data_IF_301545997842
#
_entry.id   IF_301545997842
#
_cell.length_a   1.000
_cell.length_b   1.000
_cell.length_c   1.000
_cell.angle_alpha   90.00
_cell.angle_beta   90.00
_cell.angle_gamma   90.00
#
_symmetry.space_group_name_H-M   'P 1'
#
loop_
_entity.id
_entity.type
_entity.pdbx_description
1 polymer ?
#
# COMPACT_ATOMS: atom_id res chain seq x y z
N UNK A 1 -13.13 -16.26 -15.13
CA UNK A 1 -12.30 -16.18 -14.06
C UNK A 1 -12.65 -15.92 -12.86
N UNK A 2 -12.46 -16.52 -11.33
CA UNK A 2 -12.59 -15.94 -10.54
C UNK A 2 -11.55 -14.53 -9.86
N UNK A 3 -12.39 -13.45 -9.75
CA UNK A 3 -11.32 -12.46 -9.16
C UNK A 3 -10.40 -12.43 -8.54
N UNK A 4 -8.87 -11.95 -8.90
CA UNK A 4 -8.14 -11.90 -7.90
C UNK A 4 -7.79 -11.69 -6.87
N UNK A 5 -7.07 -12.83 -5.66
CA UNK A 5 -7.62 -12.84 -4.42
C UNK A 5 -6.35 -12.30 -3.90
N UNK A 6 -6.12 -11.10 -2.89
CA UNK A 6 -4.61 -11.21 -2.66
C UNK A 6 -3.76 -12.28 -1.91
N UNK A 7 -2.85 -11.93 -2.52
CA UNK A 7 -1.54 -13.34 -1.79
C UNK A 7 -0.77 -13.76 -3.28
N UNK A 8 -1.29 -13.14 -3.91
CA UNK A 8 -0.27 -14.00 -5.25
C UNK A 8 -0.25 -12.78 -6.43
N UNK A 9 -0.51 -11.78 -5.63
CA UNK A 9 -0.23 -10.22 -6.82
C UNK A 9 0.78 -9.81 -7.28
N UNK A 10 1.11 -8.95 -7.83
CA UNK A 10 2.31 -8.32 -7.90
C UNK A 10 2.75 -7.18 -7.00
N UNK A 11 4.26 -7.39 -6.16
CA UNK A 11 4.09 -6.40 -5.21
C UNK A 11 5.27 -5.12 -5.29
N UNK A 12 4.74 -3.98 -4.41
CA UNK A 12 5.81 -2.69 -4.39
C UNK A 12 5.80 -2.20 -3.32
N UNK A 13 7.18 -2.22 -2.84
CA UNK A 13 7.97 -2.08 -1.61
C UNK A 13 7.56 -0.24 -1.20
N UNK A 14 6.58 0.68 -0.39
CA UNK A 14 7.18 1.67 -0.71
C UNK A 14 7.55 2.41 0.60
N UNK A 15 8.21 1.41 1.33
CA UNK A 15 9.35 1.48 2.12
C UNK A 15 8.37 1.89 3.30
N UNK A 16 9.37 2.21 5.15
CA UNK A 16 9.03 2.45 6.36
C UNK A 16 9.01 3.62 6.56
N UNK A 17 7.85 4.49 6.77
CA UNK A 17 8.02 5.98 6.95
C UNK A 17 7.52 6.47 8.16
N UNK A 18 7.76 7.40 8.91
CA UNK A 18 7.75 8.03 10.19
C UNK A 18 6.58 9.07 10.28
N UNK A 19 5.47 9.03 10.53
CA UNK A 19 4.70 9.73 9.70
C UNK A 19 4.01 10.70 11.65
N UNK A 20 3.84 12.21 11.36
CA UNK A 20 3.05 12.78 12.53
C UNK A 20 1.83 12.53 12.95
N UNK A 21 0.67 11.86 13.73
CA UNK A 21 -0.76 12.44 13.28
C UNK A 21 -1.39 13.80 14.15
N UNK A 22 -2.49 13.57 13.77
CA UNK A 22 -3.17 14.63 13.94
C UNK A 22 -3.52 15.20 15.61
N UNK A 23 -3.18 13.92 16.42
CA UNK A 23 -3.32 14.26 17.44
C UNK A 23 -2.64 15.59 18.53
N UNK A 24 -3.79 16.41 18.87
CA UNK A 24 -3.09 17.61 19.88
C UNK A 24 -2.24 17.73 20.40
N UNK A 25 -1.17 18.56 20.37
CA UNK A 25 0.26 18.86 20.89
C UNK A 25 1.19 18.01 19.77
N UNK A 26 1.16 17.13 18.87
CA UNK A 26 1.94 17.30 17.77
C UNK A 26 3.14 15.96 18.18
N UNK A 27 2.61 15.14 19.54
CA UNK A 27 3.60 14.46 20.12
C UNK A 27 3.62 12.89 19.37
N UNK A 28 2.25 12.62 18.94
CA UNK A 28 2.17 11.47 18.10
C UNK A 28 2.72 11.18 16.97
N UNK A 29 2.63 10.00 16.51
CA UNK A 29 3.54 9.34 15.41
C UNK A 29 3.14 8.00 14.97
N UNK A 30 2.87 7.87 14.32
CA UNK A 30 2.86 6.43 13.13
C UNK A 30 4.29 5.79 12.30
N UNK A 31 5.26 4.91 13.15
CA UNK A 31 6.13 4.26 12.37
C UNK A 31 5.10 3.17 11.64
N UNK A 32 5.22 3.22 9.63
CA UNK A 32 4.49 2.46 9.13
C UNK A 32 5.64 1.81 8.40
N UNK A 33 5.40 0.31 7.65
CA UNK A 33 6.46 0.03 6.65
C UNK A 33 4.95 -0.50 5.99
N UNK A 34 5.22 -0.02 3.83
CA UNK A 34 3.92 -0.33 3.31
C UNK A 34 4.12 -1.03 2.30
N UNK A 35 3.34 -1.98 1.76
CA UNK A 35 3.61 -2.93 0.48
C UNK A 35 2.55 -2.63 0.01
N UNK A 36 2.44 -2.18 -0.87
CA UNK A 36 1.04 -2.45 -2.05
C UNK A 36 1.15 -3.81 -3.35
N UNK A 37 -0.16 -4.32 -3.12
CA UNK A 37 -0.39 -5.25 -3.97
C UNK A 37 -1.25 -4.99 -5.13
N UNK A 38 -0.83 -5.41 -6.45
CA UNK A 38 -1.21 -4.56 -7.69
C UNK A 38 -1.86 -6.06 -8.16
N UNK A 39 -3.39 -5.61 -8.95
CA UNK A 39 -3.26 -7.17 -9.42
C UNK A 39 -2.54 -7.07 -10.90
N UNK A 40 -2.14 -8.50 -11.14
CA UNK A 40 -1.59 -8.76 -12.33
C UNK A 40 -2.38 -8.33 -13.60
N UNK A 41 -1.86 -8.01 -14.85
CA UNK A 41 -2.46 -7.21 -15.85
C UNK A 41 -3.16 -8.63 -16.99
N UNK A 42 -2.20 -9.27 -16.68
CA UNK A 42 -2.47 -10.78 -17.29
C UNK A 42 -3.25 -11.76 -16.02
N UNK A 43 -4.06 -12.56 -16.44
CA UNK A 43 -4.30 -13.67 -15.18
C UNK A 43 -3.75 -14.86 -15.60
N UNK A 44 -3.04 -14.61 -16.45
CA UNK A 44 -1.79 -16.17 -17.31
C UNK A 44 -0.57 -15.51 -16.00
N UNK A 45 -0.53 -14.78 -15.17
CA UNK A 45 0.09 -14.54 -14.02
C UNK A 45 0.11 -15.58 -12.68
N UNK A 46 -0.90 -16.32 -12.39
CA UNK A 46 -0.96 -17.20 -11.48
C UNK A 46 -0.69 -18.52 -12.18
N UNK A 47 -0.40 -18.75 -12.91
CA UNK A 47 -0.06 -19.90 -13.59
C UNK A 47 1.34 -20.09 -14.26
N UNK A 48 2.20 -18.55 -14.47
CA UNK A 48 3.60 -18.68 -15.03
C UNK A 48 4.57 -19.12 -14.09
N UNK A 49 5.74 -19.58 -14.66
CA UNK A 49 7.14 -20.15 -13.90
C UNK A 49 7.30 -19.17 -12.90
N UNK A 50 7.64 -19.31 -11.65
CA UNK A 50 8.34 -18.50 -10.86
C UNK A 50 9.36 -17.26 -11.27
N UNK A 51 10.21 -17.85 -12.27
CA UNK A 51 11.12 -17.21 -12.74
C UNK A 51 10.86 -16.08 -13.25
N UNK A 52 9.45 -16.62 -14.50
CA UNK A 52 8.66 -15.01 -15.11
C UNK A 52 8.42 -13.97 -14.87
N UNK A 53 7.79 -14.90 -13.48
CA UNK A 53 7.23 -13.94 -12.41
C UNK A 53 7.88 -12.87 -12.20
N UNK A 54 9.03 -13.35 -11.41
CA UNK A 54 10.41 -12.64 -10.78
C UNK A 54 10.82 -11.37 -11.91
N UNK A 55 11.25 -12.08 -13.30
CA UNK A 55 11.28 -11.03 -14.29
C UNK A 55 10.32 -9.74 -14.34
N UNK A 56 9.07 -10.08 -14.68
CA UNK A 56 7.74 -9.11 -14.43
C UNK A 56 7.38 -8.50 -13.30
N UNK A 57 7.98 -9.13 -12.13
CA UNK A 57 8.06 -8.37 -11.06
C UNK A 57 8.85 -6.95 -11.13
N UNK A 58 9.93 -7.26 -11.72
CA UNK A 58 10.98 -6.35 -11.68
C UNK A 58 11.07 -5.36 -12.75
N UNK A 59 10.05 -5.19 -14.05
CA UNK A 59 9.81 -4.80 -14.65
C UNK A 59 8.73 -3.40 -14.15
N UNK A 60 7.78 -3.94 -13.37
CA UNK A 60 7.08 -3.27 -12.96
C UNK A 60 6.95 -2.53 -11.36
N UNK A 61 8.03 -2.67 -10.74
CA UNK A 61 9.17 -2.30 -10.23
C UNK A 61 9.04 -0.99 -10.45
N UNK A 62 10.05 -1.28 -11.66
CA UNK A 62 10.92 -0.17 -12.18
C UNK A 62 9.71 1.13 -12.95
N UNK A 63 8.52 0.99 -13.46
CA UNK A 63 7.33 1.44 -13.63
C UNK A 63 6.98 2.23 -12.54
N UNK A 64 6.77 1.65 -11.31
CA UNK A 64 6.13 2.06 -10.31
C UNK A 64 7.28 2.89 -9.26
N UNK A 65 8.47 2.50 -9.29
CA UNK A 65 9.33 3.79 -9.29
C UNK A 65 9.13 5.34 -9.54
N UNK A 66 8.19 5.47 -10.85
CA UNK A 66 7.89 6.79 -11.21
C UNK A 66 7.16 7.25 -10.64
N UNK A 67 6.36 6.76 -9.79
CA UNK A 67 5.00 6.95 -9.10
C UNK A 67 5.37 7.28 -7.71
N UNK A 68 6.37 6.27 -7.36
CA UNK A 68 6.64 6.12 -6.05
C UNK A 68 6.52 7.41 -5.24
N UNK A 69 7.32 8.48 -5.52
CA UNK A 69 6.76 10.08 -4.96
C UNK A 69 5.80 10.27 -4.58
N UNK A 70 4.31 10.58 -5.75
CA UNK A 70 2.85 10.78 -5.34
C UNK A 70 2.17 9.58 -4.64
N UNK A 71 2.53 8.30 -4.80
CA UNK A 71 1.95 7.89 -3.36
C UNK A 71 2.79 8.05 -2.08
N UNK A 72 3.78 8.15 -2.09
CA UNK A 72 4.25 8.55 -0.25
C UNK A 72 3.81 9.89 -0.27
N UNK A 73 3.42 11.04 -0.85
CA UNK A 73 2.83 11.74 -0.90
C UNK A 73 1.50 12.04 -0.27
N UNK A 74 0.68 10.75 -0.90
CA UNK A 74 -0.98 10.26 -0.92
C UNK A 74 -0.98 10.03 0.97
N UNK A 75 -0.23 8.81 1.11
CA UNK A 75 0.09 8.08 2.14
C UNK A 75 0.43 8.67 3.28
N UNK A 76 1.23 10.03 3.03
CA UNK A 76 1.78 10.78 4.63
C UNK A 76 0.08 11.71 4.39
N UNK A 77 -0.57 12.30 3.65
CA UNK A 77 -1.46 13.40 3.47
C UNK A 77 -2.14 12.07 4.51
N UNK A 78 -2.63 10.96 3.94
CA UNK A 78 -3.76 9.97 4.82
C UNK A 78 -3.66 10.17 5.86
N UNK A 79 -2.21 9.51 6.42
CA UNK A 79 -1.98 9.38 7.72
C UNK A 79 -1.79 10.16 8.57
N UNK A 80 -0.94 11.39 8.31
CA UNK A 80 -0.99 12.73 8.93
C UNK A 80 -2.22 13.87 9.26
N UNK A 81 -3.78 12.97 8.43
CA UNK A 81 -5.05 12.89 8.51
C UNK A 81 -5.66 12.68 9.89
N UNK A 82 -5.02 11.22 10.31
CA UNK A 82 -5.61 10.53 11.66
C UNK A 82 -5.39 10.96 12.76
N UNK A 83 -5.85 10.74 13.52
CA UNK A 83 -5.49 10.33 15.27
C UNK A 83 -5.11 9.20 15.35
N UNK A 84 -4.02 8.73 16.75
CA UNK A 84 -4.20 8.14 17.65
C UNK A 84 -5.38 7.06 17.43
N UNK A 85 -6.59 7.50 17.89
CA UNK A 85 -7.59 6.84 18.11
C UNK A 85 -8.26 6.17 17.24
N UNK A 86 -7.91 6.70 15.75
CA UNK A 86 -8.41 6.10 14.89
C UNK A 86 -7.85 5.02 14.16
N UNK A 87 -6.59 4.94 14.49
CA UNK A 87 -5.41 3.59 13.62
C UNK A 87 -5.03 2.45 14.77
N UNK A 88 -5.01 2.60 16.14
CA UNK A 88 -4.33 1.85 17.33
C UNK A 88 -5.14 1.13 17.61
N UNK A 89 -6.43 0.91 17.04
CA UNK A 89 -7.37 -0.07 16.93
C UNK A 89 -7.06 -1.36 15.57
N UNK A 90 -7.60 -2.57 15.78
CA UNK A 90 -7.64 -3.44 14.58
C UNK A 90 -8.60 -2.64 13.72
N UNK A 91 -9.60 -2.21 13.84
CA UNK A 91 -10.81 -1.79 12.95
C UNK A 91 -10.47 -0.28 12.23
N UNK A 92 -9.57 0.45 12.77
CA UNK A 92 -8.85 1.59 12.46
C UNK A 92 -8.10 1.39 11.58
N UNK A 93 -6.90 -0.07 11.61
CA UNK A 93 -5.98 -0.05 10.46
C UNK A 93 -6.70 -0.85 9.40
N UNK A 94 -7.88 -1.57 9.28
CA UNK A 94 -8.35 -2.09 7.97
C UNK A 94 -8.78 -0.28 7.56
N UNK A 95 -9.83 0.50 8.38
CA UNK A 95 -10.62 1.82 7.80
C UNK A 95 -8.87 2.46 7.01
N UNK A 96 -7.90 2.35 7.62
CA UNK A 96 -6.93 3.00 7.15
C UNK A 96 -6.58 2.45 6.03
N UNK A 97 -6.28 1.14 6.00
CA UNK A 97 -5.89 0.31 4.80
C UNK A 97 -6.81 0.28 3.43
N UNK A 98 -7.83 0.29 3.77
CA UNK A 98 -9.10 0.24 2.70
C UNK A 98 -9.09 2.33 1.93
N UNK A 99 -9.16 2.84 2.96
CA UNK A 99 -8.32 4.63 2.36
C UNK A 99 -7.13 4.61 1.74
N UNK A 100 -6.33 3.94 1.68
CA UNK A 100 -5.36 3.71 0.97
C UNK A 100 -5.46 3.28 -0.21
N UNK A 101 -5.97 2.09 0.00
CA UNK A 101 -6.58 1.24 -1.52
C UNK A 101 -6.94 2.15 -2.39
N UNK A 102 -8.50 2.36 -1.87
CA UNK A 102 -9.55 3.75 -2.67
C UNK A 102 -9.10 4.73 -3.34
N UNK A 103 -7.41 5.84 -2.46
CA UNK A 103 -6.85 6.89 -2.85
C UNK A 103 -6.28 6.65 -4.15
N UNK A 104 -5.35 5.46 -3.56
CA UNK A 104 -4.30 5.02 -4.82
C UNK A 104 -5.06 4.58 -5.84
N UNK A 105 -5.98 3.83 -6.07
CA UNK A 105 -6.79 3.37 -7.19
C UNK A 105 -7.31 4.72 -7.73
N UNK A 106 -7.93 5.64 -6.81
CA UNK A 106 -8.51 6.42 -7.92
C UNK A 106 -7.68 7.49 -8.79
N UNK A 107 -6.22 7.51 -7.98
CA UNK A 107 -5.15 7.67 -8.83
C UNK A 107 -4.26 7.44 -9.35
N UNK A 108 -4.46 6.15 -9.43
CA UNK A 108 -3.70 5.05 -10.75
C UNK A 108 -4.91 4.33 -11.19
N UNK A 109 -5.48 5.21 -12.48
CA UNK A 109 -6.52 3.96 -12.85
C UNK A 109 -6.51 2.72 -13.76
N UNK A 110 -5.13 2.78 -14.13
CA UNK A 110 -4.56 1.48 -15.14
C UNK A 110 -3.88 0.86 -13.99
N UNK A 111 -3.68 0.67 -12.82
CA UNK A 111 -2.74 0.30 -12.21
C UNK A 111 -3.90 -0.47 -10.74
N UNK A 112 -4.50 -1.62 -10.55
CA UNK A 112 -5.37 -1.81 -9.60
C UNK A 112 -4.51 -1.96 -8.20
N UNK A 113 -4.46 -1.13 -7.10
CA UNK A 113 -4.03 -1.75 -5.88
C UNK A 113 -5.79 -2.55 -5.20
N UNK A 114 -4.79 -4.00 -4.87
CA UNK A 114 -5.85 -5.27 -4.28
C UNK A 114 -5.62 -5.13 -3.08
N UNK A 115 -4.76 -5.24 -2.52
CA UNK A 115 -4.25 -4.74 -0.93
C UNK A 115 -3.45 -3.94 -0.59
N UNK A 116 -3.05 -3.48 0.41
CA UNK A 116 -1.57 -2.76 1.55
C UNK A 116 -1.87 -3.49 2.17
N UNK A 117 -0.50 -4.34 2.71
CA UNK A 117 0.03 -4.99 3.55
C UNK A 117 1.25 -3.92 4.55
N UNK A 118 0.75 -3.88 5.71
CA UNK A 118 1.76 -3.54 6.98
C UNK A 118 2.57 -3.93 7.53
N UNK A 119 3.42 -4.49 7.23
CA UNK A 119 5.25 -5.13 7.66
C UNK A 119 5.47 -4.41 8.89
N UNK A 120 5.43 -3.27 9.29
CA UNK A 120 5.78 -2.80 10.31
C UNK A 120 4.21 -1.44 10.84
N UNK A 121 3.79 -1.50 11.96
CA UNK A 121 2.90 -0.80 12.73
C UNK A 121 2.96 -0.36 14.29
N UNK A 122 3.59 0.79 14.28
CA UNK A 122 4.04 1.11 15.49
C UNK A 122 3.72 2.49 15.93
N UNK A 123 2.62 3.03 16.49
CA UNK A 123 1.79 4.23 17.14
C UNK A 123 2.67 4.35 18.54
N UNK A 124 3.18 5.76 18.56
CA UNK A 124 3.56 6.39 20.07
C UNK A 124 2.80 7.50 19.73
#
# INVERSE_FOLDING_TARGET
PPLPVPGEGVLFDVGTKVINLADPGGRRYLKVGIVLEFAPHDTAWYTMATEQRAELQALFETEMATKQPVIEDLVISIISSKSFEQVYTLEGKEGLRQEIINRINQMLPTQLVMYVYFNEFVVQ
#
